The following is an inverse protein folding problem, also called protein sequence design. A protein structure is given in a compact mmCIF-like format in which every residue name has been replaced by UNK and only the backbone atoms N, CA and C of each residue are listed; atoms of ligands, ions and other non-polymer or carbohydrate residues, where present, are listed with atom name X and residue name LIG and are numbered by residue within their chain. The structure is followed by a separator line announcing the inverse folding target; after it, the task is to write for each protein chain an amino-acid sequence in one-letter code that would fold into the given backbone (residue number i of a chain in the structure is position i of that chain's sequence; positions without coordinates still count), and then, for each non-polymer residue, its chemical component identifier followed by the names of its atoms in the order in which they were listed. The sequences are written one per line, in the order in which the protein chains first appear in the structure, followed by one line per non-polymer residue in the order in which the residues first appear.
data_IF_141986332902
#
_entry.id   IF_141986332902
#
_cell.length_a   1.000
_cell.length_b   1.000
_cell.length_c   1.000
_cell.angle_alpha   90.00
_cell.angle_beta   90.00
_cell.angle_gamma   90.00
#
_symmetry.space_group_name_H-M   'P 1'
#
loop_
_entity.id
_entity.type
_entity.pdbx_description
1 polymer ?
#
# COMPACT_ATOMS: atom_id res chain seq x y z
N UNK A 1 -2.79 -11.97 8.32
CA UNK A 1 -1.58 -10.39 8.85
C UNK A 1 -1.08 -9.87 7.72
N UNK A 2 -0.66 -10.85 6.71
CA UNK A 2 -0.13 -10.47 5.51
C UNK A 2 -0.77 -9.05 4.89
N UNK A 3 -2.18 -9.26 4.70
CA UNK A 3 -3.21 -8.46 3.75
C UNK A 3 -3.33 -6.95 4.51
N UNK A 4 -3.48 -7.43 5.52
CA UNK A 4 -3.63 -5.77 6.52
C UNK A 4 -2.39 -4.80 6.42
N UNK A 5 -0.70 -5.31 6.27
CA UNK A 5 0.13 -5.25 5.92
C UNK A 5 0.11 -4.30 5.12
N UNK A 6 0.23 -4.72 3.73
CA UNK A 6 0.12 -4.69 2.28
C UNK A 6 -1.36 -3.51 1.93
N UNK A 7 -2.40 -3.15 2.26
CA UNK A 7 -3.09 -2.67 2.10
C UNK A 7 -2.59 -1.53 3.05
N UNK A 8 -2.16 -1.44 4.64
CA UNK A 8 -1.46 -0.35 4.95
C UNK A 8 -0.34 0.64 4.32
N UNK A 9 0.48 -0.59 3.56
CA UNK A 9 1.78 -0.26 2.75
C UNK A 9 1.42 0.35 1.47
N UNK A 10 0.42 -0.13 0.68
CA UNK A 10 -0.02 0.63 -0.46
C UNK A 10 -0.80 2.19 -0.46
N UNK A 11 -1.57 1.89 0.70
CA UNK A 11 -2.48 3.02 0.72
C UNK A 11 -1.39 4.24 1.72
N UNK A 12 0.02 4.06 2.04
CA UNK A 12 0.91 5.27 2.55
C UNK A 12 1.60 5.52 1.39
N UNK A 13 1.56 4.70 0.31
CA UNK A 13 2.36 4.82 -1.00
C UNK A 13 1.54 5.42 -1.49
N UNK A 14 0.24 5.37 -1.97
CA UNK A 14 -0.62 6.13 -2.70
C UNK A 14 -1.03 7.75 -1.98
N UNK A 15 -0.98 7.73 -0.97
CA UNK A 15 -1.23 9.04 -0.23
C UNK A 15 -0.28 9.91 -0.39
N UNK A 16 0.74 9.15 -0.64
CA UNK A 16 2.33 10.04 -0.21
C UNK A 16 2.18 10.72 -1.51
N UNK A 17 1.82 9.59 -2.82
CA UNK A 17 2.38 10.38 -3.86
C UNK A 17 0.97 11.55 -4.39
N UNK A 18 -0.20 11.17 -4.06
CA UNK A 18 -1.28 12.04 -3.65
C UNK A 18 -0.89 13.45 -3.44
N UNK A 19 -0.08 13.36 -1.86
CA UNK A 19 -0.18 14.63 -1.24
C UNK A 19 1.58 15.34 -2.01
N UNK A 20 2.02 14.71 -2.64
CA UNK A 20 3.08 14.96 -3.37
C UNK A 20 2.75 15.95 -4.43
N UNK A 21 1.58 15.37 -5.51
CA UNK A 21 1.01 16.15 -6.39
C UNK A 21 0.54 17.32 -5.80
N UNK A 22 -0.70 17.57 -4.58
CA UNK A 22 -1.08 18.26 -4.00
C UNK A 22 -0.58 19.24 -3.50
N UNK A 23 1.04 19.05 -3.28
CA UNK A 23 1.80 19.71 -2.69
C UNK A 23 1.54 21.69 -2.88
N UNK A 24 1.33 21.90 -3.82
CA UNK A 24 1.37 23.65 -4.08
C UNK A 24 0.27 23.85 -3.71
N UNK A 25 -1.40 23.39 -3.75
CA UNK A 25 -2.51 23.29 -3.33
C UNK A 25 -2.64 23.78 -1.56
N UNK A 26 -1.92 22.67 -0.87
CA UNK A 26 -1.78 22.69 0.74
C UNK A 26 -0.56 23.65 0.86
N UNK A 27 -0.18 24.00 -0.03
CA UNK A 27 0.56 25.61 0.46
C UNK A 27 -0.33 26.37 0.07
N UNK A 28 -1.10 26.65 -0.53
CA UNK A 28 -1.12 28.03 -0.67
C UNK A 28 -2.61 27.75 0.17
N UNK A 29 -3.25 26.53 0.82
CA UNK A 29 -4.37 26.49 1.62
C UNK A 29 -4.01 27.05 3.11
N UNK A 30 -2.22 26.62 3.48
CA UNK A 30 -2.15 27.34 4.55
C UNK A 30 -1.43 28.56 4.36
N UNK A 31 -1.16 29.42 3.71
CA UNK A 31 -0.94 30.28 3.38
C UNK A 31 -2.12 31.56 3.58
N UNK A 32 -3.08 31.15 3.27
CA UNK A 32 -5.11 31.41 3.65
C UNK A 32 -5.09 31.28 5.18
N UNK A 33 -4.01 30.40 5.76
CA UNK A 33 -4.26 30.14 7.49
C UNK A 33 -5.06 29.09 8.13
N UNK A 34 -5.24 28.24 6.78
CA UNK A 34 -5.63 26.80 7.28
C UNK A 34 -4.40 26.29 8.42
N UNK A 35 -4.93 25.60 9.43
CA UNK A 35 -4.46 25.05 10.12
C UNK A 35 -3.83 23.50 10.08
N UNK A 36 -3.25 23.01 10.38
CA UNK A 36 -2.36 21.67 10.02
C UNK A 36 -3.54 20.50 10.23
N UNK A 37 -4.43 21.02 11.38
CA UNK A 37 -5.41 19.94 11.82
C UNK A 37 -6.42 19.87 10.51
N UNK A 38 -6.66 20.43 10.27
CA UNK A 38 -7.54 20.83 9.18
C UNK A 38 -7.35 19.96 8.04
N UNK A 39 -6.34 20.50 7.53
CA UNK A 39 -5.67 19.62 6.41
C UNK A 39 -5.59 18.26 6.22
N UNK A 40 -4.97 17.98 7.83
CA UNK A 40 -4.79 16.63 8.30
C UNK A 40 -6.43 15.73 8.46
N UNK A 41 -7.40 16.21 8.94
CA UNK A 41 -8.48 15.85 8.99
C UNK A 41 -9.51 15.46 7.56
N UNK A 42 -9.29 16.34 6.56
CA UNK A 42 -9.85 16.59 5.35
C UNK A 42 -8.83 15.12 4.81
N UNK A 43 -7.82 15.28 4.59
CA UNK A 43 -7.31 13.95 3.63
C UNK A 43 -7.45 12.69 4.57
N UNK A 44 -7.40 12.67 6.60
CA UNK A 44 -8.26 11.68 6.62
C UNK A 44 -9.84 11.15 6.57
N UNK A 45 -10.43 12.10 6.08
CA UNK A 45 -11.63 11.68 6.11
C UNK A 45 -11.48 10.97 3.99
N UNK A 46 -10.55 11.64 3.41
CA UNK A 46 -10.89 11.09 2.48
C UNK A 46 -10.11 9.02 2.19
N UNK A 47 -9.47 9.07 3.24
CA UNK A 47 -9.01 7.70 3.48
C UNK A 47 -9.88 6.90 3.88
N UNK A 48 -10.92 7.35 4.68
CA UNK A 48 -11.95 7.00 5.35
C UNK A 48 -12.98 6.42 4.33
N UNK A 49 -13.53 7.52 3.77
CA UNK A 49 -14.24 7.49 2.34
C UNK A 49 -13.77 6.24 1.54
N UNK A 50 -12.56 6.26 1.08
CA UNK A 50 -12.49 5.15 0.13
C UNK A 50 -12.10 3.48 1.06
N UNK A 51 -11.75 3.91 2.21
CA UNK A 51 -12.11 2.49 3.15
C UNK A 51 -13.39 1.72 3.48
N UNK A 52 -14.07 2.93 3.89
CA UNK A 52 -15.61 2.39 3.41
C UNK A 52 -15.85 1.72 2.40
N UNK A 53 -15.63 2.60 1.22
CA UNK A 53 -16.10 1.69 0.00
C UNK A 53 -15.58 0.58 -0.26
N UNK A 54 -14.33 0.48 -0.02
CA UNK A 54 -13.39 -0.90 0.03
C UNK A 54 -14.35 -2.01 0.79
N UNK A 55 -14.29 -1.98 2.12
CA UNK A 55 -14.61 -2.71 2.97
C UNK A 55 -16.58 -3.08 2.57
N UNK A 56 -17.46 -2.11 2.28
CA UNK A 56 -18.81 -2.45 1.65
C UNK A 56 -18.17 -3.50 0.25
N UNK A 57 -17.60 -2.90 -0.74
CA UNK A 57 -17.17 -3.95 -1.77
C UNK A 57 -16.83 -5.31 -1.34
N UNK A 58 -15.76 -5.62 0.01
CA UNK A 58 -15.05 -6.92 0.19
C UNK A 58 -16.16 -7.41 0.83
N UNK A 59 -17.13 -6.83 1.67
CA UNK A 59 -17.92 -7.81 2.00
C UNK A 59 -18.58 -8.38 1.17
N UNK A 60 -19.25 -7.73 0.35
CA UNK A 60 -20.17 -8.22 -1.13
C UNK A 60 -19.43 -9.12 -1.62
N UNK A 61 -18.58 -9.04 -2.19
CA UNK A 61 -17.21 -10.05 -3.32
C UNK A 61 -17.05 -11.32 -2.11
N UNK A 62 -16.76 -11.04 -0.63
CA UNK A 62 -16.48 -11.94 0.15
C UNK A 62 -17.65 -12.76 0.41
N UNK A 63 -18.89 -12.30 0.53
CA UNK A 63 -20.43 -13.15 0.54
C UNK A 63 -20.44 -13.79 -0.51
N UNK A 64 -20.33 -13.02 -1.63
CA UNK A 64 -20.64 -13.91 -2.77
C UNK A 64 -19.59 -15.49 -3.36
N UNK A 65 -18.31 -15.23 -2.77
CA UNK A 65 -17.30 -15.58 -2.64
C UNK A 65 -17.40 -16.96 -1.94
N UNK A 66 -18.12 -17.10 -0.67
CA UNK A 66 -17.84 -17.72 0.40
C UNK A 66 -18.98 -18.41 0.15
N UNK A 67 -20.24 -18.09 -0.60
CA UNK A 67 -21.61 -18.67 -1.19
C UNK A 67 -20.84 -19.52 -2.27
N UNK A 68 -20.28 -19.54 -3.31
CA UNK A 68 -19.71 -20.18 -4.02
C UNK A 68 -18.62 -21.13 -4.01
N UNK A 69 -17.88 -20.73 -2.74
CA UNK A 69 -17.15 -21.97 -2.31
C UNK A 69 -17.76 -23.11 -1.75
N UNK A 70 -18.37 -22.76 -0.77
CA UNK A 70 -19.38 -23.70 -0.33
C UNK A 70 -20.00 -24.59 -1.02
N UNK A 71 -21.06 -24.08 -2.41
CA UNK A 71 -21.61 -24.98 -3.06
C UNK A 71 -20.52 -25.71 -3.92
N UNK A 72 -19.43 -25.17 -4.20
CA UNK A 72 -18.35 -26.20 -4.78
C UNK A 72 -17.94 -27.55 -4.26
N UNK A 73 -17.82 -27.05 -2.27
CA UNK A 73 -17.78 -28.41 -1.44
C UNK A 73 -18.59 -29.17 -1.19
N UNK A 74 -19.85 -28.33 -1.24
CA UNK A 74 -21.61 -29.39 -0.73
C UNK A 74 -20.89 -30.67 -2.76
N UNK A 75 -20.54 -30.01 -3.22
CA UNK A 75 -20.81 -31.07 -5.34
C UNK A 75 -19.56 -31.63 -4.60
N UNK A 76 -18.79 -31.52 -4.61
CA UNK A 76 -17.12 -32.24 -4.16
C UNK A 76 -17.68 -33.27 -3.43
N UNK A 77 -18.27 -33.32 -1.99
CA UNK A 77 -17.65 -34.16 -0.70
C UNK A 77 -19.04 -34.65 -0.53
N UNK A 78 -20.40 -34.36 -0.95
CA UNK A 78 -21.61 -35.20 -0.46
C UNK A 78 -21.96 -34.68 0.39
N UNK A 79 -21.40 -34.04 1.05
CA UNK A 79 -21.89 -33.29 2.53
C UNK A 79 -23.41 -32.93 2.08
N UNK A 80 -24.02 -33.62 3.44
CA UNK A 80 -25.50 -33.72 3.68
C UNK A 80 -26.32 -32.53 4.36
N UNK A 81 -25.14 -31.48 4.86
CA UNK A 81 -25.65 -30.22 5.25
C UNK A 81 -24.90 -29.34 5.76
N UNK A 82 -23.91 -28.65 4.29
CA UNK A 82 -22.74 -27.61 3.95
C UNK A 82 -23.67 -26.44 4.10
N UNK A 83 -24.52 -25.80 4.82
CA UNK A 83 -24.46 -24.01 5.23
C UNK A 83 -24.13 -23.19 5.26
N UNK A 84 -23.98 -22.33 4.31
CA UNK A 84 -22.65 -20.98 4.36
C UNK A 84 -23.64 -20.29 5.67
N UNK A 85 -23.17 -20.40 6.66
CA UNK A 85 -23.48 -19.32 7.82
C UNK A 85 -22.84 -17.93 7.72
N UNK A 86 -22.85 -16.84 7.19
CA UNK A 86 -22.03 -15.67 7.34
C UNK A 86 -21.91 -15.09 8.57
N UNK A 87 -20.96 -15.60 9.63
CA UNK A 87 -20.83 -15.08 10.70
C UNK A 87 -20.36 -12.85 10.54
N UNK A 88 -21.39 -12.24 11.06
CA UNK A 88 -21.47 -10.65 11.44
C UNK A 88 -19.95 -10.28 12.17
N UNK A 89 -19.85 -11.44 13.05
CA UNK A 89 -18.55 -10.64 13.69
C UNK A 89 -17.13 -10.73 13.07
N UNK A 90 -17.20 -12.08 12.23
CA UNK A 90 -16.13 -11.65 11.14
C UNK A 90 -16.08 -11.11 10.42
N UNK A 91 -17.24 -10.67 9.73
CA UNK A 91 -17.38 -9.43 9.07
C UNK A 91 -17.03 -7.97 9.47
N UNK A 92 -17.12 -7.52 10.42
CA UNK A 92 -16.79 -6.49 11.67
C UNK A 92 -15.96 -6.53 11.66
N UNK A 93 -15.10 -7.59 12.18
CA UNK A 93 -13.52 -7.53 12.58
C UNK A 93 -12.83 -7.54 11.16
N UNK A 94 -13.28 -7.79 10.39
CA UNK A 94 -12.44 -7.82 8.92
C UNK A 94 -12.68 -6.48 8.28
N UNK A 95 -13.71 -5.87 8.78
CA UNK A 95 -13.81 -4.27 8.20
C UNK A 95 -12.96 -3.26 9.12
N UNK A 96 -13.08 -3.60 10.33
CA UNK A 96 -12.73 -2.81 11.09
C UNK A 96 -10.74 -3.29 11.30
N UNK A 97 -10.33 -4.13 11.07
CA UNK A 97 -8.73 -4.56 10.63
C UNK A 97 -8.71 -3.67 9.03
N UNK A 98 -9.29 -3.60 8.23
CA UNK A 98 -9.22 -2.93 6.92
C UNK A 98 -8.68 -1.47 7.11
N UNK A 99 -9.91 -0.85 8.12
CA UNK A 99 -10.01 0.54 8.04
C UNK A 99 -9.02 1.14 8.87
N UNK A 100 -8.63 0.07 10.12
CA UNK A 100 -7.25 0.00 10.57
C UNK A 100 -6.50 0.39 9.73
N UNK A 101 -6.07 -0.66 9.27
CA UNK A 101 -4.67 -0.75 8.05
C UNK A 101 -4.41 0.72 7.50
N UNK A 102 -5.46 0.81 6.86
CA UNK A 102 -5.35 1.66 5.87
C UNK A 102 -5.50 3.38 6.35
N UNK A 103 -6.13 3.33 7.88
CA UNK A 103 -5.70 4.72 8.53
C UNK A 103 -4.13 4.79 9.08
N UNK A 104 -3.70 3.53 9.26
CA UNK A 104 -2.42 3.25 9.84
C UNK A 104 -1.22 3.87 9.09
N UNK A 105 -1.51 3.75 7.60
CA UNK A 105 -1.03 3.71 6.39
C UNK A 105 -0.72 5.00 5.83
N UNK A 106 -2.11 5.78 5.78
CA UNK A 106 -2.08 6.99 5.75
C UNK A 106 -1.48 8.03 6.81
N UNK A 107 -1.69 7.77 7.99
CA UNK A 107 -1.20 8.71 8.92
C UNK A 107 0.43 9.05 8.67
N UNK A 108 1.21 8.44 8.10
CA UNK A 108 2.31 8.92 7.99
C UNK A 108 2.48 10.01 6.79
N UNK A 109 1.80 9.60 6.11
CA UNK A 109 2.03 10.69 4.87
C UNK A 109 0.84 11.94 5.33
N UNK A 110 -0.14 11.76 6.14
CA UNK A 110 -0.98 13.12 6.12
C UNK A 110 -0.26 13.90 7.18
N UNK A 111 0.72 13.06 8.35
CA UNK A 111 1.63 14.14 9.06
C UNK A 111 2.88 14.52 8.42
N UNK A 112 3.10 14.48 7.55
CA UNK A 112 3.91 14.97 6.32
C UNK A 112 3.65 15.97 5.82
N UNK A 113 2.42 15.91 5.01
CA UNK A 113 1.62 17.11 4.16
C UNK A 113 1.73 18.00 5.00
N UNK A 114 0.44 17.59 6.67
CA UNK A 114 0.87 18.72 7.60
C UNK A 114 1.87 19.23 8.17
N UNK A 115 2.60 18.35 8.32
CA UNK A 115 4.29 19.64 8.75
C UNK A 115 4.86 20.41 7.62
N UNK A 116 4.51 20.24 6.62
CA UNK A 116 5.09 21.00 5.39
C UNK A 116 5.16 22.53 5.34
N UNK A 117 6.26 23.50 5.18
CA UNK A 117 5.87 24.85 5.58
C UNK A 117 4.84 25.38 4.18
N UNK A 118 4.16 26.63 4.42
CA UNK A 118 3.90 27.14 3.22
C UNK A 118 4.78 27.47 2.03
N UNK A 119 6.20 28.30 2.84
CA UNK A 119 7.27 28.12 1.63
C UNK A 119 7.80 27.64 1.08
N UNK A 120 8.00 25.92 1.87
CA UNK A 120 8.65 25.11 1.05
C UNK A 120 7.31 24.11 0.16
N UNK A 121 6.37 24.18 0.62
CA UNK A 121 5.02 23.60 -0.06
C UNK A 121 5.10 24.47 -1.73
N UNK A 122 5.22 25.59 -2.13
CA UNK A 122 4.81 26.64 -3.21
C UNK A 122 6.17 26.46 -3.75
N UNK A 123 7.44 26.13 -3.62
CA UNK A 123 8.91 25.64 -4.49
C UNK A 123 8.76 24.21 -5.02
N UNK A 124 8.97 24.69 -6.44
CA UNK A 124 9.59 23.56 -7.37
C UNK A 124 10.29 22.67 -6.10
N UNK A 125 10.14 21.21 -6.74
CA UNK A 125 10.66 20.00 -5.71
C UNK A 125 11.92 20.23 -5.98
N UNK A 126 13.00 20.64 -4.91
CA UNK A 126 14.38 20.35 -5.33
C UNK A 126 14.55 19.55 -5.74
N UNK A 127 15.74 19.95 -6.98
CA UNK A 127 16.35 18.43 -7.87
C UNK A 127 17.06 17.32 -7.13
N UNK A 128 16.77 16.43 -7.11
CA UNK A 128 17.28 15.13 -6.62
C UNK A 128 19.18 15.77 -6.14
N UNK A 129 19.58 16.00 -5.28
CA UNK A 129 20.98 16.27 -5.48
C UNK A 129 21.69 14.33 -4.84
N UNK A 130 22.22 14.42 -5.95
CA UNK A 130 22.98 13.44 -6.65
C UNK A 130 24.54 13.37 -5.82
N UNK A 131 24.35 12.86 -4.05
CA UNK A 131 25.96 12.50 -3.75
C UNK A 131 25.84 11.54 -4.12
N UNK A 132 27.66 11.61 -4.06
CA UNK A 132 28.96 10.52 -4.82
C UNK A 132 28.24 9.15 -4.09
N UNK A 133 27.51 8.21 -4.08
CA UNK A 133 27.22 6.65 -3.08
C UNK A 133 28.28 6.07 -3.37
N UNK A 134 28.85 5.45 -2.08
CA UNK A 134 30.05 4.17 -2.38
C UNK A 134 30.10 3.52 -3.08
N UNK A 135 29.37 3.18 -3.43
CA UNK A 135 29.14 2.14 -4.98
C UNK A 135 29.63 2.64 -6.38
N UNK A 136 29.90 4.44 -6.47
CA UNK A 136 30.55 4.92 -7.29
C UNK A 136 32.02 4.81 -7.60
N UNK A 137 32.89 3.83 -6.45
CA UNK A 137 34.05 3.34 -5.93
C UNK A 137 34.58 2.39 -6.73
N UNK A 138 33.33 1.25 -6.72
CA UNK A 138 33.32 0.08 -7.31
C UNK A 138 33.80 0.06 -8.75
N UNK A 139 35.20 -0.11 -9.09
CA UNK A 139 35.94 -0.38 -10.46
C UNK A 139 35.25 -1.25 -11.49
N UNK A 140 34.27 -2.07 -10.96
CA UNK A 140 33.26 -3.27 -12.04
C UNK A 140 32.29 -2.11 -12.47
N UNK A 141 31.53 -1.27 -11.41
CA UNK A 141 30.04 -0.90 -11.86
C UNK A 141 30.85 0.23 -13.38
N UNK A 142 32.11 0.63 -13.74
CA UNK A 142 32.36 1.96 -14.29
C UNK A 142 32.57 0.72 -15.76
N UNK A 143 32.47 -0.39 -15.70
CA UNK A 143 32.43 -1.44 -17.02
C UNK A 143 31.15 -1.43 -17.44
N UNK A 144 30.07 -1.38 -16.99
CA UNK A 144 28.73 -1.53 -16.68
C UNK A 144 27.82 -0.78 -18.08
N UNK A 145 26.97 -1.19 -18.81
CA UNK A 145 26.09 -0.01 -19.98
C UNK A 145 25.70 0.90 -19.23
N UNK A 146 25.53 2.17 -19.39
CA UNK A 146 24.97 3.17 -18.61
C UNK A 146 23.93 3.00 -18.21
N UNK A 147 22.14 2.23 -18.98
CA UNK A 147 21.22 2.06 -18.43
C UNK A 147 21.36 1.05 -17.11
N UNK A 148 22.27 0.32 -16.61
CA UNK A 148 22.52 -0.67 -15.90
C UNK A 148 23.11 0.08 -14.59
N UNK A 149 23.82 0.91 -14.57
CA UNK A 149 24.38 2.10 -13.97
C UNK A 149 23.60 2.95 -13.10
N UNK A 150 22.35 3.47 -14.10
CA UNK A 150 21.56 4.47 -13.68
C UNK A 150 20.67 3.13 -12.31
N UNK A 151 20.09 2.26 -12.81
CA UNK A 151 18.83 1.51 -12.07
C UNK A 151 19.58 0.34 -10.59
N UNK A 152 21.47 0.76 -10.80
CA UNK A 152 21.84 0.39 -9.09
C UNK A 152 22.32 1.61 -8.78
N UNK A 153 22.66 2.31 -9.26
CA UNK A 153 22.40 3.88 -8.21
C UNK A 153 21.06 3.79 -7.72
N UNK A 154 19.95 3.93 -8.67
CA UNK A 154 18.58 4.05 -7.81
C UNK A 154 18.06 3.29 -6.79
N UNK A 155 18.81 1.90 -7.02
CA UNK A 155 18.32 0.67 -5.94
C UNK A 155 19.19 1.09 -4.52
N UNK A 156 20.17 1.27 -5.04
CA UNK A 156 21.18 2.13 -4.24
C UNK A 156 21.01 3.20 -2.89
N UNK A 157 20.71 3.92 -3.81
CA UNK A 157 19.96 4.89 -3.49
C UNK A 157 18.88 5.03 -2.21
N UNK A 158 18.14 4.25 -2.18
CA UNK A 158 16.39 4.01 -1.78
C UNK A 158 16.54 2.44 -1.21
N UNK A 159 17.54 1.65 -0.46
CA UNK A 159 17.89 0.48 0.24
C UNK A 159 16.38 -0.23 0.18
N UNK A 160 16.34 0.79 1.26
CA UNK A 160 14.48 -0.06 1.96
C UNK A 160 13.29 -0.28 1.18
N UNK A 161 13.24 0.76 0.30
CA UNK A 161 12.27 0.29 -1.02
C UNK A 161 12.36 -0.41 -1.60
N UNK A 162 13.45 -0.65 -1.78
CA UNK A 162 14.17 -1.73 -2.99
C UNK A 162 14.22 -3.23 -2.07
N UNK A 163 14.52 -2.78 -1.31
CA UNK A 163 14.54 -4.60 -0.60
C UNK A 163 12.62 -4.65 0.03
N UNK A 164 11.39 -3.68 0.37
CA UNK A 164 10.35 -3.99 0.48
C UNK A 164 10.19 -4.94 -1.18
N UNK A 165 10.59 -3.65 -2.12
CA UNK A 165 9.76 -4.23 -3.30
C UNK A 165 9.92 -5.75 -3.52
N UNK A 166 11.61 -5.86 -3.34
CA UNK A 166 11.77 -7.57 -3.71
C UNK A 166 11.47 -8.64 -2.45
N UNK A 167 11.18 -8.05 -1.28
CA UNK A 167 9.83 -9.00 -0.16
C UNK A 167 8.78 -9.24 -0.61
N UNK A 168 8.29 -8.27 -1.26
CA UNK A 168 6.60 -8.23 -1.72
C UNK A 168 6.75 -9.06 -3.08
N UNK A 169 7.55 -9.19 -4.07
CA UNK A 169 7.43 -10.50 -5.29
C UNK A 169 8.15 -11.47 -4.67
N UNK A 170 9.04 -11.91 -3.38
CA UNK A 170 8.94 -13.21 -3.56
C UNK A 170 8.29 -13.65 -2.31
N UNK A 171 7.40 -13.31 -1.48
CA UNK A 171 6.43 -13.20 -0.88
C UNK A 171 4.80 -13.99 -1.73
N UNK A 172 4.70 -13.05 -2.94
CA UNK A 172 4.20 -13.58 -4.32
C UNK A 172 4.49 -15.01 -5.08
N UNK A 173 6.20 -14.88 -5.32
CA UNK A 173 6.64 -15.75 -6.18
C UNK A 173 6.28 -17.15 -4.93
N UNK A 174 6.22 -16.97 -3.69
CA UNK A 174 6.28 -18.34 -2.74
C UNK A 174 4.90 -18.71 -2.68
N UNK A 175 3.90 -17.72 -2.42
CA UNK A 175 2.66 -17.76 -2.75
C UNK A 175 2.38 -18.98 -3.88
N UNK A 176 3.02 -18.50 -4.97
CA UNK A 176 2.61 -19.19 -6.55
C UNK A 176 3.01 -20.34 -6.18
N UNK A 177 4.03 -20.84 -5.96
CA UNK A 177 5.19 -22.38 -5.74
C UNK A 177 3.90 -22.81 -4.68
N UNK A 178 3.67 -22.27 -3.54
CA UNK A 178 3.15 -23.23 -2.47
C UNK A 178 1.66 -23.68 -3.18
N UNK A 179 1.38 -22.67 -4.36
CA UNK A 179 -0.10 -23.11 -4.53
C UNK A 179 -0.03 -24.00 -5.74
N UNK A 180 1.14 -23.94 -6.77
CA UNK A 180 1.41 -25.20 -7.67
C UNK A 180 1.54 -26.48 -7.20
N UNK A 181 2.36 -26.71 -6.03
CA UNK A 181 2.21 -27.95 -5.25
C UNK A 181 1.61 -28.85 -4.67
N UNK A 182 0.49 -28.04 -4.39
CA UNK A 182 -0.97 -28.60 -4.10
C UNK A 182 -1.64 -29.41 -5.37
N UNK A 183 -1.74 -28.51 -6.71
CA UNK A 183 -2.24 -29.27 -7.45
C UNK A 183 -1.09 -30.50 -8.22
N UNK A 184 0.14 -30.44 -8.05
CA UNK A 184 1.04 -31.88 -7.99
C UNK A 184 0.87 -33.25 -7.20
N UNK A 185 0.03 -32.47 -5.52
CA UNK A 185 0.37 -33.68 -4.96
C UNK A 185 -1.53 -34.00 -4.86
N UNK A 186 -2.26 -33.83 -5.20
CA UNK A 186 -3.52 -34.39 -5.62
C UNK A 186 -3.65 -35.41 -6.61
#
# INVERSE_FOLDING_TARGET
TVFPAVAAFLTHMVMGRLIAVERAEIGLLKAFGYRNRDIALHYTRFVLGIGVVGVLLGWFVGYWLGLYNTRLYAEFYHFPFLHFRPSVKSFLLAGFVSLASALIGALGAVREAAALPPAEAMRPPAPPMFHRTALSRIGFIQRLDQPTRILLRQIARWPGRSFITAAGIAMSIAVLVTSMQWIDAI
#
